data_IF_643647951163
#
_entry.id   IF_643647951163
#
_cell.length_a   1.000
_cell.length_b   1.000
_cell.length_c   1.000
_cell.angle_alpha   90.00
_cell.angle_beta   90.00
_cell.angle_gamma   90.00
#
_symmetry.space_group_name_H-M   'P 1'
#
loop_
_entity.id
_entity.type
_entity.pdbx_description
1 polymer ?
#
# COMPACT_ATOMS: atom_id res chain seq x y z
N UNK A 1 1.75 -27.33 -25.70
CA UNK A 1 3.23 -27.59 -25.55
C UNK A 1 4.02 -26.73 -25.63
N UNK A 2 4.01 -25.84 -24.79
CA UNK A 2 4.95 -24.58 -24.23
C UNK A 2 5.00 -23.63 -22.94
N UNK A 3 4.53 -24.68 -21.68
CA UNK A 3 4.77 -24.34 -20.60
C UNK A 3 6.18 -25.01 -20.12
N UNK A 4 6.39 -26.47 -20.74
CA UNK A 4 7.55 -26.79 -20.35
C UNK A 4 8.48 -26.48 -20.60
N UNK A 5 9.32 -26.00 -22.02
CA UNK A 5 10.59 -26.15 -22.41
C UNK A 5 11.59 -24.85 -21.85
N UNK A 6 10.72 -23.54 -21.04
CA UNK A 6 11.06 -22.92 -20.66
C UNK A 6 11.35 -23.01 -18.97
N UNK A 7 11.13 -24.21 -18.28
CA UNK A 7 11.80 -24.92 -17.17
C UNK A 7 13.09 -25.30 -17.25
N UNK A 8 13.52 -25.85 -18.59
CA UNK A 8 14.82 -26.45 -18.61
C UNK A 8 16.17 -25.79 -19.33
N UNK A 9 15.90 -24.52 -19.58
CA UNK A 9 17.10 -23.69 -19.60
C UNK A 9 16.68 -22.85 -18.17
N UNK A 10 18.20 -23.23 -17.46
CA UNK A 10 18.83 -22.57 -16.32
C UNK A 10 18.27 -21.08 -15.84
N UNK A 11 17.42 -20.24 -17.03
CA UNK A 11 16.92 -18.68 -17.09
C UNK A 11 16.51 -18.66 -15.73
N UNK A 12 16.50 -18.52 -14.28
CA UNK A 12 15.87 -18.05 -13.92
C UNK A 12 15.26 -17.38 -14.38
N UNK A 13 13.99 -16.77 -13.81
CA UNK A 13 13.26 -15.46 -14.30
C UNK A 13 13.55 -14.14 -13.14
N UNK A 14 14.75 -14.23 -13.30
CA UNK A 14 15.46 -13.02 -12.82
C UNK A 14 16.22 -11.49 -14.02
N UNK A 15 14.76 -11.59 -14.34
CA UNK A 15 15.12 -10.48 -15.90
C UNK A 15 13.60 -9.83 -15.83
N UNK A 16 13.52 -9.26 -14.19
CA UNK A 16 12.54 -8.36 -13.90
C UNK A 16 12.73 -7.73 -12.37
N UNK A 17 14.11 -7.54 -12.02
CA UNK A 17 14.22 -6.87 -10.75
C UNK A 17 14.04 -5.64 -11.24
N UNK A 18 12.63 -4.87 -11.24
CA UNK A 18 12.97 -3.70 -10.82
C UNK A 18 13.05 -3.09 -9.21
N UNK A 19 14.08 -2.51 -9.34
CA UNK A 19 14.71 -2.26 -8.06
C UNK A 19 13.93 -1.13 -7.64
N UNK A 20 12.48 -1.13 -7.40
CA UNK A 20 12.38 0.21 -6.92
C UNK A 20 12.89 0.98 -5.48
N UNK A 21 12.92 2.13 -6.31
CA UNK A 21 12.94 3.52 -5.24
C UNK A 21 12.83 3.32 -3.91
N UNK A 22 13.14 4.56 -3.06
CA UNK A 22 12.56 4.48 -2.20
C UNK A 22 11.47 4.97 -1.66
N UNK A 23 10.65 5.76 -2.97
CA UNK A 23 9.35 6.30 -3.00
C UNK A 23 8.28 4.98 -3.19
N UNK A 24 8.65 4.45 -4.44
CA UNK A 24 7.94 3.07 -4.74
C UNK A 24 7.65 2.15 -3.96
N UNK A 25 8.62 1.67 -3.31
CA UNK A 25 8.78 0.89 -1.95
C UNK A 25 7.29 1.38 -0.72
N UNK A 26 7.66 2.22 -0.63
CA UNK A 26 6.52 3.28 0.57
C UNK A 26 5.90 3.61 -0.22
N UNK A 27 5.62 3.47 -1.38
CA UNK A 27 3.95 3.35 -1.92
C UNK A 27 3.50 1.89 -1.69
N UNK A 28 4.09 1.06 -2.33
CA UNK A 28 3.93 0.07 -1.55
C UNK A 28 3.99 -0.93 -0.45
N UNK A 29 4.33 -0.21 0.65
CA UNK A 29 4.11 -0.12 2.08
C UNK A 29 2.53 0.26 2.32
N UNK A 30 1.89 1.20 1.99
CA UNK A 30 0.74 1.87 1.47
C UNK A 30 0.03 1.17 1.62
N UNK A 31 -0.16 0.81 0.20
CA UNK A 31 -0.81 -0.15 -0.56
C UNK A 31 -1.36 -1.47 0.69
N UNK A 32 -0.22 -2.13 0.91
CA UNK A 32 -0.16 -3.60 1.32
C UNK A 32 -0.91 -3.25 3.18
N UNK A 33 -0.37 -2.37 3.77
CA UNK A 33 0.00 -2.13 5.24
C UNK A 33 -1.57 -1.23 5.59
N UNK A 34 -1.95 -0.87 4.59
CA UNK A 34 -3.83 -0.45 5.06
C UNK A 34 -4.89 -1.67 4.64
N UNK A 35 -4.54 -3.09 4.48
CA UNK A 35 -5.10 -3.66 3.97
C UNK A 35 -5.50 -4.85 5.27
N UNK A 36 -3.86 -4.08 6.17
CA UNK A 36 -4.02 -5.21 7.15
C UNK A 36 -4.66 -4.79 8.29
N UNK A 37 -5.06 -5.23 9.73
CA UNK A 37 -5.70 -4.59 10.71
C UNK A 37 -4.93 -3.72 11.48
N UNK A 38 -4.04 -4.17 11.70
CA UNK A 38 -2.68 -3.33 12.63
C UNK A 38 -2.90 -1.90 11.96
N UNK A 39 -3.24 -1.16 10.35
CA UNK A 39 -3.28 -0.50 9.57
C UNK A 39 -1.64 0.43 9.59
N UNK A 40 -1.83 1.34 8.76
CA UNK A 40 -0.20 2.07 8.32
C UNK A 40 0.52 3.08 9.76
N UNK A 41 2.13 2.73 10.27
CA UNK A 41 2.32 3.90 10.74
C UNK A 41 1.99 5.03 10.03
N UNK A 42 2.19 6.42 10.66
CA UNK A 42 2.48 7.36 10.23
C UNK A 42 3.09 7.93 9.30
N UNK A 43 4.02 7.69 9.84
CA UNK A 43 5.62 7.80 9.91
C UNK A 43 6.09 7.26 8.14
N UNK A 44 5.52 6.45 7.82
CA UNK A 44 5.21 5.68 6.14
C UNK A 44 4.87 6.85 5.29
N UNK A 45 3.92 7.85 5.50
CA UNK A 45 3.15 9.40 4.54
C UNK A 45 4.59 10.05 4.81
N UNK A 46 4.85 10.66 3.81
CA UNK A 46 5.15 12.00 3.01
C UNK A 46 4.31 13.02 4.39
N UNK A 47 4.86 14.34 4.15
CA UNK A 47 3.96 15.78 5.06
C UNK A 47 2.65 15.77 4.40
N UNK A 48 2.68 15.52 3.25
CA UNK A 48 1.77 15.99 1.70
C UNK A 48 0.71 15.01 2.37
N UNK A 49 0.77 13.70 2.44
CA UNK A 49 0.03 12.43 2.47
C UNK A 49 -0.29 12.65 4.42
N UNK A 50 0.14 13.01 4.95
CA UNK A 50 -0.62 12.99 6.52
C UNK A 50 -1.52 14.10 6.53
N UNK A 51 -1.06 15.37 5.85
CA UNK A 51 -2.35 16.32 5.93
C UNK A 51 -3.27 15.73 5.33
N UNK A 52 -3.82 14.78 4.99
CA UNK A 52 -5.18 13.82 4.07
C UNK A 52 -5.65 13.06 5.18
N UNK A 53 -4.91 12.78 5.97
CA UNK A 53 -5.47 11.86 7.18
C UNK A 53 -6.41 12.14 7.73
N UNK A 54 -6.78 13.48 8.38
CA UNK A 54 -7.89 14.04 9.11
C UNK A 54 -9.44 14.25 7.98
N UNK A 55 -9.32 14.60 6.75
CA UNK A 55 -9.79 14.18 5.83
C UNK A 55 -10.93 12.50 5.81
N UNK A 56 -9.76 12.13 5.92
CA UNK A 56 -10.33 10.52 5.73
C UNK A 56 -11.09 9.55 7.00
N UNK A 57 -10.31 10.35 8.07
CA UNK A 57 -11.35 10.04 9.74
C UNK A 57 -12.26 10.48 9.56
N UNK A 58 -12.50 12.42 9.14
CA UNK A 58 -13.56 12.58 9.31
C UNK A 58 -14.94 11.87 8.15
N UNK A 59 -14.25 11.30 7.16
CA UNK A 59 -15.12 10.49 6.35
C UNK A 59 -15.66 8.94 7.24
N UNK A 60 -15.04 9.01 7.64
CA UNK A 60 -15.32 7.77 8.79
C UNK A 60 -14.32 6.50 8.01
N UNK A 61 -13.97 6.53 7.21
CA UNK A 61 -12.82 5.53 6.56
C UNK A 61 -11.48 5.13 7.09
N UNK A 62 -11.19 5.71 7.88
CA UNK A 62 -10.32 5.39 9.14
C UNK A 62 -10.37 5.84 10.61
N UNK A 63 -9.69 5.41 10.97
CA UNK A 63 -9.04 5.85 12.69
C UNK A 63 -7.76 6.03 12.89
N UNK A 64 -7.14 7.10 13.52
CA UNK A 64 -5.66 7.41 14.41
C UNK A 64 -5.55 6.55 15.65
N UNK A 65 -5.29 5.57 15.67
CA UNK A 65 -4.82 5.07 17.00
C UNK A 65 -3.53 4.62 16.79
N UNK A 66 -2.70 4.96 18.13
CA UNK A 66 -1.33 4.93 18.56
C UNK A 66 -0.46 5.49 17.15
N UNK A 67 -0.12 6.21 16.44
CA UNK A 67 0.56 6.65 15.62
C UNK A 67 0.43 6.20 14.08
N UNK A 68 -0.91 4.97 14.05
CA UNK A 68 -1.29 4.43 13.05
C UNK A 68 -2.62 4.63 12.26
N UNK A 69 -2.74 4.91 10.68
CA UNK A 69 -4.05 4.79 10.17
C UNK A 69 -4.54 2.87 10.34
N UNK A 70 -5.43 3.16 11.07
CA UNK A 70 -5.95 1.74 10.53
C UNK A 70 -7.83 2.01 9.89
N UNK A 71 -8.06 1.25 9.01
CA UNK A 71 -9.16 1.13 8.13
C UNK A 71 -10.21 0.77 8.78
N UNK A 72 -11.27 1.53 8.98
CA UNK A 72 -12.85 0.98 9.33
C UNK A 72 -12.90 0.48 8.62
N UNK A 73 -14.07 -0.66 9.08
CA UNK A 73 -15.05 -1.92 8.43
C UNK A 73 -15.18 -1.11 6.94
N UNK A 74 -15.89 0.22 6.68
CA UNK A 74 -16.23 0.46 5.47
C UNK A 74 -15.01 1.34 4.81
N UNK A 75 -13.52 1.61 5.86
CA UNK A 75 -12.74 2.04 4.30
C UNK A 75 -11.99 0.74 4.35
N UNK A 76 -11.99 -0.66 4.39
CA UNK A 76 -11.48 -1.68 4.07
C UNK A 76 -12.36 -2.01 2.47
N UNK A 77 -14.03 -2.07 2.64
CA UNK A 77 -14.47 -2.42 1.70
C UNK A 77 -14.10 -0.84 0.35
N UNK A 78 -13.90 -0.11 1.12
CA UNK A 78 -13.40 1.38 -0.33
C UNK A 78 -12.08 1.00 -0.33
N UNK A 79 -11.02 0.12 0.09
CA UNK A 79 -9.58 0.59 0.64
C UNK A 79 -8.38 0.71 -0.85
N UNK A 80 -9.10 0.67 -2.13
CA UNK A 80 -8.83 1.41 -3.42
C UNK A 80 -8.89 3.07 -3.36
N UNK A 81 -10.21 3.37 -3.35
CA UNK A 81 -10.49 4.56 -3.15
C UNK A 81 -9.42 4.99 -1.78
N UNK A 82 -9.80 4.93 -0.75
CA UNK A 82 -9.00 5.24 0.42
C UNK A 82 -7.07 5.27 0.37
N UNK A 83 -6.67 4.81 -0.60
CA UNK A 83 -5.39 4.63 -0.92
C UNK A 83 -4.79 5.72 -2.08
N UNK A 84 -6.09 6.09 -3.17
CA UNK A 84 -5.73 6.55 -3.89
C UNK A 84 -5.97 8.61 -2.89
N UNK A 85 -6.67 8.67 -2.34
CA UNK A 85 -7.31 9.73 -2.11
C UNK A 85 -6.38 10.08 -0.91
N UNK A 86 -5.33 9.35 -0.74
CA UNK A 86 -4.50 9.41 0.41
C UNK A 86 -2.91 9.31 -0.36
N UNK A 87 -2.81 9.09 -1.59
CA UNK A 87 -1.45 9.25 -2.24
C UNK A 87 -1.88 10.53 -2.88
N UNK A 88 -3.00 10.99 -3.84
CA UNK A 88 -3.41 11.90 -4.70
C UNK A 88 -3.26 13.38 -4.04
#
# INVERSE_FOLDING_TARGET
RDYTARLAAGTSPAQAREVLDAGQRRVERVLLELRLAQGLPLDVLTAAEQARVPSLVASGLGEVAAGRLRPTLRGRLLADAVVRDLLD
#
